data_IF_350973388896
#
_entry.id   IF_350973388896
#
_cell.length_a   1.000
_cell.length_b   1.000
_cell.length_c   1.000
_cell.angle_alpha   90.00
_cell.angle_beta   90.00
_cell.angle_gamma   90.00
#
_symmetry.space_group_name_H-M   'P 1'
#
loop_
_entity.id
_entity.type
_entity.pdbx_description
1 polymer ?
#
# COMPACT_ATOMS: atom_id res chain seq x y z
N UNK A 1 18.25 1.95 -27.72
CA UNK A 1 18.54 2.48 -26.36
C UNK A 1 17.30 1.39 -25.28
N UNK A 2 17.29 0.28 -24.82
CA UNK A 2 17.30 -0.09 -23.65
C UNK A 2 16.53 0.71 -22.98
N UNK A 3 15.79 1.23 -22.27
CA UNK A 3 14.82 2.17 -21.40
C UNK A 3 14.95 1.40 -19.98
N UNK A 4 15.62 0.37 -19.36
CA UNK A 4 15.41 -0.37 -18.31
C UNK A 4 14.59 -0.10 -17.15
N UNK A 5 14.08 -0.47 -16.40
CA UNK A 5 13.73 0.54 -15.15
C UNK A 5 15.36 0.64 -14.29
N UNK A 6 14.85 2.08 -14.28
CA UNK A 6 16.02 2.52 -13.16
C UNK A 6 15.41 2.80 -11.63
N UNK A 7 16.07 2.50 -10.25
CA UNK A 7 15.75 1.92 -9.36
C UNK A 7 15.47 3.72 -9.29
N UNK A 8 14.30 3.72 -8.13
CA UNK A 8 13.67 4.92 -7.48
C UNK A 8 15.11 5.62 -6.53
N UNK A 9 14.74 7.39 -6.77
CA UNK A 9 15.73 8.26 -6.08
C UNK A 9 15.12 7.91 -4.77
N UNK A 10 16.22 7.72 -4.26
CA UNK A 10 16.63 7.37 -2.56
C UNK A 10 15.62 8.54 -1.53
N UNK A 11 15.51 10.01 -2.07
CA UNK A 11 14.51 10.92 -1.54
C UNK A 11 13.03 10.53 -2.00
N UNK A 12 12.58 10.08 -2.94
CA UNK A 12 11.69 9.51 -3.41
C UNK A 12 11.13 8.16 -2.51
N UNK A 13 11.67 6.91 -2.44
CA UNK A 13 11.48 6.25 -1.16
C UNK A 13 11.47 5.98 -0.18
N UNK A 14 12.16 7.10 0.90
CA UNK A 14 12.17 7.57 2.10
C UNK A 14 11.04 8.20 1.92
N UNK A 15 10.30 8.84 1.56
CA UNK A 15 9.21 10.41 1.17
C UNK A 15 8.24 9.01 1.71
N UNK A 16 7.99 7.70 0.51
CA UNK A 16 6.68 6.68 0.55
C UNK A 16 6.85 5.99 1.94
N UNK A 17 8.13 5.88 2.48
CA UNK A 17 8.08 5.36 3.62
C UNK A 17 7.70 5.68 4.56
N UNK A 18 8.18 6.68 5.15
CA UNK A 18 7.45 8.14 5.75
C UNK A 18 6.03 8.26 5.79
N UNK A 19 5.79 8.46 4.61
CA UNK A 19 4.54 8.64 4.49
C UNK A 19 3.12 7.66 4.51
N UNK A 20 3.88 6.80 4.14
CA UNK A 20 2.74 5.51 4.00
C UNK A 20 3.03 4.14 4.91
N UNK A 21 3.85 4.82 5.71
CA UNK A 21 4.58 3.38 6.68
C UNK A 21 4.55 3.95 7.92
N UNK A 22 5.89 5.05 8.32
CA UNK A 22 5.84 5.34 9.36
C UNK A 22 4.79 6.24 10.18
N UNK A 23 4.14 7.42 9.01
CA UNK A 23 2.98 7.81 9.89
C UNK A 23 2.07 6.96 9.90
N UNK A 24 1.00 6.15 9.45
CA UNK A 24 0.42 5.08 9.91
C UNK A 24 0.41 4.44 10.86
N UNK A 25 1.66 3.96 10.98
CA UNK A 25 2.27 2.68 12.63
C UNK A 25 2.33 4.01 13.79
N UNK A 26 2.49 5.00 13.31
CA UNK A 26 3.11 6.23 14.86
C UNK A 26 1.24 6.44 14.96
N UNK A 27 0.54 7.01 14.40
CA UNK A 27 -0.70 7.15 14.19
C UNK A 27 -1.71 5.79 15.02
N UNK A 28 -1.91 4.85 14.36
CA UNK A 28 -2.35 3.74 14.46
C UNK A 28 -2.21 3.08 16.23
N UNK A 29 -0.43 3.14 16.40
CA UNK A 29 -0.12 2.46 17.52
C UNK A 29 -0.82 4.38 18.97
N UNK A 30 -0.51 5.06 18.55
CA UNK A 30 -1.44 6.08 19.45
C UNK A 30 -2.93 5.92 19.56
N UNK A 31 -2.99 6.02 18.37
CA UNK A 31 -5.20 5.63 18.94
C UNK A 31 -5.39 4.36 19.37
N UNK A 32 -4.62 3.27 19.31
CA UNK A 32 -5.12 1.96 20.12
C UNK A 32 -4.77 2.45 21.50
N UNK A 33 -3.73 3.03 22.05
CA UNK A 33 -3.41 3.53 23.25
C UNK A 33 -4.63 3.93 23.95
N UNK A 34 -5.21 4.86 23.08
CA UNK A 34 -6.44 5.85 23.79
C UNK A 34 -7.52 4.48 23.88
N UNK A 35 -8.09 3.97 22.31
CA UNK A 35 -9.05 3.28 22.62
C UNK A 35 -8.91 2.28 23.99
N UNK A 36 -7.88 1.66 24.10
CA UNK A 36 -7.55 0.31 25.83
C UNK A 36 -7.92 1.31 26.40
N UNK A 37 -7.22 2.45 27.00
CA UNK A 37 -7.50 3.30 27.81
C UNK A 37 -9.42 3.99 28.23
N UNK A 38 -9.79 4.42 27.33
CA UNK A 38 -11.05 5.06 27.02
C UNK A 38 -12.28 4.19 27.56
N UNK A 39 -11.87 2.85 27.74
CA UNK A 39 -12.92 1.59 28.16
C UNK A 39 -14.10 1.73 27.92
N UNK A 40 -14.88 2.32 26.97
CA UNK A 40 -16.51 2.03 26.93
C UNK A 40 -17.07 0.59 26.80
N UNK A 41 -17.79 0.66 28.00
CA UNK A 41 -18.81 -0.90 28.23
C UNK A 41 -19.64 -0.87 26.92
N UNK A 42 -19.39 -2.18 26.66
CA UNK A 42 -20.38 -2.57 24.90
C UNK A 42 -19.77 -2.00 24.03
N UNK A 43 -18.55 -1.37 23.81
CA UNK A 43 -18.40 -0.66 22.83
C UNK A 43 -17.07 -1.47 21.95
N UNK A 44 -17.50 -1.30 20.46
CA UNK A 44 -16.21 -2.01 19.91
C UNK A 44 -15.72 -1.12 19.16
N UNK A 45 -14.51 -1.08 19.21
CA UNK A 45 -13.47 -0.15 18.10
C UNK A 45 -12.97 -0.85 17.28
N UNK A 46 -12.78 -0.33 16.28
CA UNK A 46 -12.46 -0.45 14.78
C UNK A 46 -11.26 0.71 14.14
N UNK A 47 -10.00 -0.11 13.78
CA UNK A 47 -9.15 0.22 12.94
C UNK A 47 -9.00 -0.35 11.65
N UNK A 48 -9.06 0.79 10.66
CA UNK A 48 -8.70 0.30 9.09
C UNK A 48 -7.43 0.63 9.14
N UNK A 49 -6.62 -0.03 8.07
CA UNK A 49 -5.29 -0.05 7.87
C UNK A 49 -5.21 -0.06 6.54
N UNK A 50 -4.98 0.87 5.59
CA UNK A 50 -4.81 0.81 4.13
C UNK A 50 -3.18 0.64 3.66
N UNK A 51 -3.40 -0.89 3.20
CA UNK A 51 -2.14 -1.12 2.88
C UNK A 51 -2.58 -1.05 1.21
N UNK A 52 -1.88 -2.50 0.40
CA UNK A 52 -2.20 -2.26 -0.87
C UNK A 52 -2.04 -4.23 -1.45
N UNK A 53 -2.15 -4.20 -2.60
CA UNK A 53 -2.02 -5.36 -3.31
C UNK A 53 -0.91 -6.26 -3.62
N UNK A 54 0.20 -4.82 -3.23
CA UNK A 54 1.42 -4.60 -3.79
C UNK A 54 2.16 -4.98 -2.49
N UNK A 55 1.58 -5.02 -1.55
CA UNK A 55 2.45 -5.19 -0.15
C UNK A 55 2.43 -7.18 -0.26
N UNK A 56 2.01 -8.14 -1.00
CA UNK A 56 2.02 -9.23 -1.11
C UNK A 56 3.63 -9.61 -1.80
N UNK A 57 3.48 -9.12 -2.73
CA UNK A 57 4.85 -8.80 -3.37
C UNK A 57 5.58 -7.80 -3.91
N UNK A 58 6.90 -8.23 -4.39
CA UNK A 58 7.65 -6.90 -4.83
C UNK A 58 7.16 -6.35 -6.41
N UNK A 59 6.77 -5.04 -6.50
CA UNK A 59 6.28 -4.42 -8.05
C UNK A 59 8.34 -4.00 -8.53
N UNK A 60 8.84 -4.32 -9.46
CA UNK A 60 10.05 -4.09 -9.99
C UNK A 60 9.81 -2.51 -10.58
N UNK A 61 8.95 -1.62 -10.90
CA UNK A 61 8.62 -0.69 -10.99
C UNK A 61 8.26 0.28 -9.73
N UNK A 62 8.31 0.19 -8.75
CA UNK A 62 7.88 0.95 -7.56
C UNK A 62 8.45 0.07 -6.17
N UNK A 63 9.30 -0.40 -6.11
CA UNK A 63 10.26 -1.16 -4.79
C UNK A 63 9.73 -0.52 -3.28
N UNK A 64 9.82 0.76 -3.27
CA UNK A 64 9.84 1.49 -1.96
C UNK A 64 8.62 1.43 -1.47
N UNK A 65 7.64 1.80 -2.50
CA UNK A 65 5.79 1.69 -2.20
C UNK A 65 5.54 0.15 -2.06
N UNK A 66 5.80 -0.69 -2.54
CA UNK A 66 5.56 -2.16 -2.14
C UNK A 66 6.36 -2.60 -0.67
N UNK A 67 7.14 -1.98 -0.52
CA UNK A 67 7.97 -2.17 0.76
C UNK A 67 7.13 -1.39 1.91
N UNK A 68 6.78 -0.58 1.94
CA UNK A 68 5.82 0.42 2.76
C UNK A 68 4.85 -0.27 2.61
N UNK A 69 4.08 -0.55 2.24
CA UNK A 69 3.11 -1.32 2.20
C UNK A 69 2.79 -2.55 2.48
N UNK A 70 3.62 -3.30 2.59
CA UNK A 70 4.09 -4.35 3.28
C UNK A 70 4.35 -4.61 4.60
N UNK A 71 5.39 -3.46 4.92
CA UNK A 71 5.50 -3.06 6.22
C UNK A 71 3.67 -2.39 7.14
N UNK A 72 2.83 -1.68 6.29
CA UNK A 72 1.46 -1.54 7.01
C UNK A 72 1.07 -2.85 7.44
N UNK A 73 1.23 -4.04 6.58
CA UNK A 73 0.22 -5.29 6.14
C UNK A 73 0.45 -6.17 7.48
N UNK A 74 2.16 -6.16 7.53
CA UNK A 74 2.59 -7.09 8.91
C UNK A 74 1.91 -6.52 9.84
N UNK A 75 2.26 -4.93 10.40
CA UNK A 75 1.79 -4.13 11.44
C UNK A 75 0.65 -4.48 11.62
N UNK A 76 -0.47 -4.11 10.54
CA UNK A 76 -1.83 -4.54 11.47
C UNK A 76 -2.03 -5.65 11.32
N UNK A 77 -1.48 -6.92 11.08
CA UNK A 77 -1.83 -8.37 11.17
C UNK A 77 -1.27 -8.64 12.75
N UNK A 78 0.39 -7.98 13.41
CA UNK A 78 -0.01 -7.90 13.93
C UNK A 78 -0.66 -6.96 15.57
N UNK A 79 -0.72 -5.90 14.90
CA UNK A 79 -1.29 -5.04 15.69
C UNK A 79 -3.02 -5.64 16.01
N UNK A 80 -3.66 -6.66 14.80
CA UNK A 80 -4.84 -7.59 15.33
C UNK A 80 -4.81 -7.85 16.83
N UNK A 81 -3.78 -9.05 16.84
CA UNK A 81 -3.79 -10.16 17.55
C UNK A 81 -3.41 -9.61 18.77
N UNK A 82 -3.11 -8.41 18.98
CA UNK A 82 -2.30 -7.65 20.16
C UNK A 82 -3.48 -7.23 21.15
N UNK A 83 -4.50 -7.08 20.06
CA UNK A 83 -5.31 -5.97 21.22
C UNK A 83 -6.82 -6.18 20.89
N UNK A 84 -6.68 -7.71 20.01
CA UNK A 84 -7.93 -8.87 20.50
C UNK A 84 -8.91 -8.62 21.73
N UNK A 85 -8.05 -8.84 22.91
CA UNK A 85 -8.38 -8.96 24.06
C UNK A 85 -9.05 -7.47 24.79
N UNK A 86 -8.81 -6.54 24.12
CA UNK A 86 -9.55 -5.37 24.22
C UNK A 86 -10.50 -4.94 23.34
N UNK A 87 -11.32 -5.52 23.03
CA UNK A 87 -12.10 -5.41 22.10
C UNK A 87 -12.11 -4.40 20.65
N UNK A 88 -10.80 -4.55 20.18
CA UNK A 88 -10.28 -3.55 19.24
C UNK A 88 -10.40 -4.53 18.17
N UNK A 89 -11.35 -4.35 17.00
CA UNK A 89 -10.89 -4.83 15.58
C UNK A 89 -9.76 -4.13 14.57
N UNK A 90 -9.09 -4.90 14.00
CA UNK A 90 -8.22 -4.68 13.27
C UNK A 90 -8.00 -4.69 11.64
N UNK A 91 -8.52 -3.85 10.98
CA UNK A 91 -8.91 -4.42 9.52
C UNK A 91 -8.06 -4.52 8.74
N UNK A 92 -6.99 -5.20 8.06
CA UNK A 92 -6.08 -4.72 6.63
C UNK A 92 -6.66 -4.69 5.58
N UNK A 93 -6.32 -3.35 5.12
CA UNK A 93 -7.42 -3.32 3.55
C UNK A 93 -6.22 -3.52 2.56
N UNK A 94 -6.27 -4.21 1.68
CA UNK A 94 -5.49 -4.71 0.20
C UNK A 94 -6.05 -4.19 -0.80
N UNK A 95 -6.24 -3.12 -1.09
CA UNK A 95 -6.98 -2.60 -2.70
C UNK A 95 -5.50 -3.24 -3.70
N UNK A 96 -6.51 -3.65 -5.08
CA UNK A 96 -5.65 -3.64 -6.17
C UNK A 96 -5.69 -1.97 -7.01
N UNK A 97 -5.96 -2.12 -8.05
CA UNK A 97 -6.76 -0.45 -9.10
C UNK A 97 -7.77 -0.04 -7.96
N UNK A 98 -7.76 0.98 -8.17
CA UNK A 98 -9.20 2.13 -7.71
C UNK A 98 -8.78 2.76 -8.40
N UNK A 99 -9.93 3.37 -9.24
CA UNK A 99 -10.43 4.58 -9.56
C UNK A 99 -10.12 5.67 -9.13
N UNK A 100 -9.38 6.82 -9.20
CA UNK A 100 -8.85 7.74 -8.26
C UNK A 100 -8.02 8.64 -8.74
N UNK A 101 -7.84 10.07 -8.92
CA UNK A 101 -7.06 10.97 -9.13
C UNK A 101 -5.68 10.13 -8.94
N UNK A 102 -4.75 9.30 -7.93
CA UNK A 102 -3.50 9.00 -7.87
C UNK A 102 -3.61 7.43 -9.21
N UNK A 103 -4.72 6.98 -9.36
CA UNK A 103 -4.55 6.05 -10.33
C UNK A 103 -4.55 6.67 -11.53
N UNK A 104 -4.63 7.55 -12.09
CA UNK A 104 -5.03 8.40 -12.96
C UNK A 104 -3.35 8.81 -13.94
N UNK A 105 -2.63 8.95 -12.89
CA UNK A 105 -1.00 9.03 -12.88
C UNK A 105 -0.13 8.02 -13.75
N UNK A 106 -0.78 7.12 -13.30
CA UNK A 106 -0.19 5.36 -13.50
C UNK A 106 -0.22 4.81 -15.07
N UNK A 107 0.95 5.26 -15.46
CA UNK A 107 0.74 4.38 -17.20
C UNK A 107 1.48 3.50 -17.14
N UNK A 108 0.40 2.61 -17.58
CA UNK A 108 0.82 1.09 -17.71
C UNK A 108 -1.00 0.08 -17.52
N UNK A 109 -0.32 -1.16 -17.77
CA UNK A 109 -1.53 -2.03 -17.34
C UNK A 109 -2.29 -1.75 -15.86
N UNK A 110 -3.72 -1.72 -15.41
CA UNK A 110 -4.27 -1.54 -14.57
C UNK A 110 -5.26 -2.50 -14.43
N UNK A 111 -5.49 -3.89 -14.34
CA UNK A 111 -6.04 -5.15 -14.35
C UNK A 111 -7.06 -5.04 -13.49
N UNK A 112 -8.19 -5.29 -13.87
CA UNK A 112 -9.38 -5.43 -12.57
C UNK A 112 -9.58 -4.20 -11.74
N UNK A 113 -9.20 -2.76 -12.25
CA UNK A 113 -9.75 -2.02 -11.87
C UNK A 113 -11.60 -1.98 -11.37
N UNK A 114 -11.16 -1.58 -10.20
CA UNK A 114 -12.31 -0.63 -9.49
C UNK A 114 -12.84 0.68 -9.00
N UNK A 115 -14.08 0.75 -9.20
CA UNK A 115 -14.70 2.14 -9.00
C UNK A 115 -14.44 2.57 -7.22
N UNK A 116 -14.21 3.79 -7.26
CA UNK A 116 -14.46 4.28 -5.66
C UNK A 116 -15.09 4.06 -4.48
N UNK A 117 -16.72 4.01 -5.39
CA UNK A 117 -18.30 3.07 -4.54
C UNK A 117 -18.26 1.92 -4.41
N UNK A 118 -17.24 1.11 -5.15
CA UNK A 118 -17.53 -0.33 -5.25
C UNK A 118 -16.21 -0.70 -4.11
N UNK A 119 -14.94 0.15 -4.19
CA UNK A 119 -13.99 0.08 -2.76
C UNK A 119 -14.10 0.04 -1.43
N UNK A 120 -15.20 1.33 -1.12
CA UNK A 120 -16.20 2.05 -0.41
C UNK A 120 -16.78 1.04 0.40
N UNK A 121 -17.53 0.33 -0.39
CA UNK A 121 -18.44 -0.86 0.01
C UNK A 121 -17.67 -1.84 0.58
N UNK A 122 -16.99 -2.74 -0.55
CA UNK A 122 -16.02 -3.90 -0.01
C UNK A 122 -15.89 -3.75 1.37
N UNK A 123 -14.61 -2.09 1.78
CA UNK A 123 -14.28 -1.91 2.68
C UNK A 123 -15.41 -2.02 3.95
N UNK A 124 -16.33 -1.34 3.62
CA UNK A 124 -16.97 -1.04 4.80
C UNK A 124 -17.77 -2.72 5.43
N UNK A 125 -17.71 -3.25 4.18
CA UNK A 125 -18.74 -4.77 4.50
C UNK A 125 -17.54 -5.78 5.32
N UNK A 126 -16.09 -5.26 5.11
CA UNK A 126 -15.46 -5.83 5.72
C UNK A 126 -15.48 -5.80 7.05
N UNK A 127 -14.88 -4.49 7.68
CA UNK A 127 -15.02 -3.80 8.70
C UNK A 127 -16.22 -4.08 9.69
N UNK A 128 -17.05 -3.86 9.07
CA UNK A 128 -18.33 -4.19 9.74
C UNK A 128 -18.84 -5.35 10.30
N UNK A 129 -18.23 -6.95 9.17
CA UNK A 129 -17.56 -8.14 9.33
C UNK A 129 -16.59 -8.40 10.67
N UNK A 130 -16.00 -6.98 11.06
CA UNK A 130 -14.73 -7.56 11.62
C UNK A 130 -13.32 -8.55 11.09
N UNK A 131 -13.32 -8.40 9.76
CA UNK A 131 -12.38 -9.35 9.15
C UNK A 131 -10.99 -8.77 9.00
N UNK A 132 -10.15 -9.44 8.95
CA UNK A 132 -8.78 -9.85 9.49
C UNK A 132 -8.57 -8.84 8.26
N UNK A 133 -8.79 -9.14 6.94
CA UNK A 133 -8.04 -8.61 5.60
C UNK A 133 -9.19 -8.07 5.01
N UNK A 134 -9.14 -7.12 3.91
CA UNK A 134 -10.03 -6.67 3.51
C UNK A 134 -9.17 -6.59 1.40
N UNK A 135 -9.22 -7.66 1.05
CA UNK A 135 -8.90 -7.73 -0.51
C UNK A 135 -9.28 -8.47 -1.54
N UNK A 136 -9.00 -7.19 -2.14
CA UNK A 136 -10.23 -6.96 -3.62
C UNK A 136 -9.28 -6.46 -4.69
N UNK A 137 -9.56 -6.81 -6.46
CA UNK A 137 -10.25 -7.99 -6.32
C UNK A 137 -10.11 -9.16 -5.84
N UNK A 138 -10.59 -10.58 -5.62
CA UNK A 138 -10.24 -11.46 -4.97
C UNK A 138 -9.61 -12.82 -5.70
N UNK A 139 -9.83 -12.50 -6.93
CA UNK A 139 -8.59 -13.59 -8.01
C UNK A 139 -7.49 -12.81 -8.08
N UNK A 140 -6.77 -11.72 -7.94
CA UNK A 140 -5.58 -11.37 -7.60
C UNK A 140 -5.10 -11.59 -6.62
N UNK A 141 -5.88 -11.89 -5.21
CA UNK A 141 -5.34 -12.44 -3.62
C UNK A 141 -4.56 -13.84 -4.39
N UNK A 142 -5.47 -14.84 -4.53
CA UNK A 142 -5.30 -16.22 -5.42
C UNK A 142 -4.06 -16.24 -6.47
N UNK A 143 -3.48 -14.95 -6.97
CA UNK A 143 -2.76 -15.45 -8.20
C UNK A 143 -1.22 -14.94 -7.71
N UNK A 144 -1.41 -14.02 -6.22
CA UNK A 144 -0.14 -13.45 -5.61
C UNK A 144 -0.25 -14.63 -5.00
N UNK A 145 -0.65 -15.49 -3.95
CA UNK A 145 -0.76 -16.29 -3.01
C UNK A 145 0.03 -17.89 -3.70
N UNK A 146 -0.02 -17.78 -5.07
CA UNK A 146 0.32 -18.52 -5.61
C UNK A 146 1.92 -18.90 -6.04
N UNK A 147 2.06 -17.04 -6.42
CA UNK A 147 3.56 -16.50 -6.71
C UNK A 147 4.76 -17.11 -6.50
N UNK A 148 4.64 -16.98 -5.17
CA UNK A 148 6.17 -17.61 -4.42
C UNK A 148 6.50 -18.77 -4.54
N UNK A 149 5.43 -19.85 -5.10
CA UNK A 149 5.67 -21.34 -5.55
C UNK A 149 6.13 -21.40 -7.06
N UNK A 150 5.95 -20.55 -7.42
CA UNK A 150 6.66 -20.75 -8.58
C UNK A 150 8.37 -20.27 -9.06
N UNK A 151 9.16 -20.53 -9.92
CA UNK A 151 10.64 -20.15 -10.26
C UNK A 151 10.52 -18.76 -10.32
N UNK A 152 11.55 -17.71 -9.97
CA UNK A 152 11.58 -16.28 -10.59
C UNK A 152 11.60 -16.08 -11.02
N UNK A 153 12.04 -16.73 -12.52
CA UNK A 153 11.76 -16.17 -14.15
C UNK A 153 10.50 -16.31 -13.95
N UNK A 154 9.45 -17.02 -13.57
CA UNK A 154 7.82 -17.01 -13.89
C UNK A 154 7.35 -16.36 -13.43
N UNK A 155 7.65 -15.65 -11.63
CA UNK A 155 7.03 -14.70 -11.08
C UNK A 155 7.24 -13.45 -11.76
N UNK A 156 8.46 -12.99 -12.67
CA UNK A 156 8.96 -12.09 -13.48
C UNK A 156 7.85 -11.67 -14.23
N UNK A 157 7.56 -13.43 -15.33
CA UNK A 157 6.54 -12.72 -16.44
C UNK A 157 5.28 -12.79 -15.82
N UNK A 158 4.82 -13.08 -14.76
CA UNK A 158 3.43 -13.35 -14.27
C UNK A 158 3.24 -11.76 -14.05
N UNK A 159 4.32 -11.04 -13.26
CA UNK A 159 3.76 -9.71 -13.16
C UNK A 159 4.05 -8.53 -13.87
N UNK A 160 4.57 -8.81 -15.01
CA UNK A 160 4.60 -7.88 -16.02
C UNK A 160 3.49 -7.02 -16.28
N UNK A 161 2.21 -7.80 -16.36
CA UNK A 161 0.98 -7.03 -16.47
C UNK A 161 0.68 -5.66 -15.62
N UNK A 162 1.44 -6.02 -14.31
CA UNK A 162 1.29 -5.03 -13.06
C UNK A 162 2.52 -3.98 -12.94
N UNK A 163 3.21 -3.55 -14.02
CA UNK A 163 3.98 -3.23 -14.34
C UNK A 163 3.49 -1.76 -15.10
N UNK A 164 4.01 -0.28 -14.13
CA UNK A 164 3.32 0.70 -14.40
C UNK A 164 4.25 1.63 -14.37
N UNK A 165 4.48 3.07 -14.90
CA UNK A 165 5.02 4.23 -14.34
C UNK A 165 4.38 5.20 -13.72
N UNK A 166 4.62 5.98 -13.15
CA UNK A 166 3.99 6.94 -12.50
C UNK A 166 4.38 8.22 -13.23
N UNK A 167 3.43 9.17 -13.47
CA UNK A 167 3.69 10.47 -14.16
C UNK A 167 3.94 11.53 -12.81
N UNK A 168 5.08 12.06 -12.78
CA UNK A 168 5.11 12.87 -11.71
C UNK A 168 4.27 13.90 -11.52
N UNK A 169 3.99 14.14 -10.26
CA UNK A 169 3.19 15.64 -10.31
C UNK A 169 4.29 16.92 -10.50
N UNK A 170 2.99 18.09 -10.66
CA UNK A 170 3.58 19.23 -10.74
C UNK A 170 4.76 19.69 -9.59
N UNK A 171 4.48 19.28 -8.11
CA UNK A 171 5.20 19.55 -7.30
C UNK A 171 6.72 18.57 -7.18
N UNK A 172 6.73 17.07 -7.62
CA UNK A 172 7.50 16.31 -7.62
C UNK A 172 8.20 16.98 -8.82
N UNK A 173 7.97 16.96 -9.70
CA UNK A 173 8.61 17.49 -11.07
C UNK A 173 9.53 18.34 -10.45
N UNK A 174 8.93 19.71 -10.42
CA UNK A 174 9.62 20.91 -9.69
C UNK A 174 10.30 20.95 -8.67
N UNK A 175 10.51 19.73 -7.89
CA UNK A 175 11.47 19.37 -6.61
C UNK A 175 12.85 18.70 -7.45
N UNK A 176 12.42 17.88 -8.48
CA UNK A 176 13.31 17.48 -8.94
C UNK A 176 14.24 18.17 -10.02
N UNK A 177 13.42 19.16 -10.59
CA UNK A 177 14.46 20.08 -11.45
C UNK A 177 15.24 21.16 -10.43
N UNK A 178 14.78 21.46 -9.35
CA UNK A 178 15.69 22.09 -8.44
C UNK A 178 16.89 21.72 -7.97
N UNK A 179 16.52 19.95 -7.68
CA UNK A 179 17.49 19.11 -7.20
C UNK A 179 18.76 19.06 -8.52
N UNK A 180 18.21 18.86 -9.84
CA UNK A 180 19.63 18.45 -11.01
C UNK A 180 19.93 20.02 -11.25
N UNK A 181 19.40 21.16 -10.97
CA UNK A 181 19.91 22.71 -11.10
C UNK A 181 21.19 22.89 -10.15
N UNK A 182 20.64 22.28 -9.19
CA UNK A 182 21.53 22.59 -7.94
C UNK A 182 23.23 21.64 -8.01
N UNK A 183 22.97 20.21 -9.01
CA UNK A 183 23.82 19.12 -9.31
C UNK A 183 25.01 20.00 -10.50
N UNK A 184 24.03 20.83 -11.25
CA UNK A 184 25.46 21.29 -12.35
C UNK A 184 25.62 22.55 -12.07
N UNK A 185 25.29 23.39 -11.16
CA UNK A 185 26.25 23.94 -10.48
C UNK A 185 26.93 24.12 -9.98
N UNK A 186 27.62 22.79 -9.21
CA UNK A 186 28.39 21.97 -8.50
C UNK A 186 29.52 21.19 -8.97
N UNK A 187 29.38 21.19 -10.20
CA UNK A 187 30.36 20.39 -11.23
C UNK A 187 31.28 21.72 -11.96
#
# INVERSE_FOLDING_TARGET
TEKGLMPEATADMLREIDVNARADLLAVNEAVRKMIKRKVPGHHFQVGMVSSMASFTGLASSPGYSASKACVRVFGQAMRRLVAEHNIGVTVICPGFVVSPMSERFVGGKPLMVTADVAAHRIREAMDANRATCVFPKILRWGIALLPLLPEALQAIALKPFDFSVIPDAETQAMQDKTNNNRTDAS
#
